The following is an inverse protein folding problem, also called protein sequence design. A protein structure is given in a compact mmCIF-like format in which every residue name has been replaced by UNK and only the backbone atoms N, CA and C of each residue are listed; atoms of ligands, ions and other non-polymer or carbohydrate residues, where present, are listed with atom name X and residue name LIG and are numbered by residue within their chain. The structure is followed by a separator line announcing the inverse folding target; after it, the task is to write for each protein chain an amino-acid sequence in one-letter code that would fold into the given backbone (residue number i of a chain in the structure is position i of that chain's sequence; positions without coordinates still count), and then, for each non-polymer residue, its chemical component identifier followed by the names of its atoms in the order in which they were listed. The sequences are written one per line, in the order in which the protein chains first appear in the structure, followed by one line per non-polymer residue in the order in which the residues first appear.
data_IF_603912510904
#
_entry.id   IF_603912510904
#
_cell.length_a   1.000
_cell.length_b   1.000
_cell.length_c   1.000
_cell.angle_alpha   90.00
_cell.angle_beta   90.00
_cell.angle_gamma   90.00
#
_symmetry.space_group_name_H-M   'P 1'
#
loop_
_entity.id
_entity.type
_entity.pdbx_description
1 polymer ?
#
# COMPACT_ATOMS: atom_id res chain seq x y z
N UNK A 1 30.58 -17.56 -7.68
CA UNK A 1 30.35 -17.09 -9.54
C UNK A 1 29.67 -15.92 -9.19
N UNK A 2 30.01 -14.70 -10.17
CA UNK A 2 29.58 -13.20 -10.59
C UNK A 2 28.29 -13.69 -10.31
N UNK A 3 27.56 -12.76 -10.11
CA UNK A 3 26.12 -12.31 -9.93
C UNK A 3 25.47 -12.67 -11.27
N UNK A 4 24.38 -13.89 -11.73
CA UNK A 4 24.07 -14.30 -13.05
C UNK A 4 23.26 -12.82 -13.31
N UNK A 5 23.97 -11.88 -14.77
CA UNK A 5 22.81 -11.12 -15.11
C UNK A 5 21.71 -11.59 -16.02
N UNK A 6 20.70 -11.15 -15.85
CA UNK A 6 19.82 -11.66 -17.24
C UNK A 6 18.94 -10.73 -17.77
N UNK A 7 19.20 -10.22 -18.85
CA UNK A 7 18.47 -9.35 -19.43
C UNK A 7 16.96 -9.81 -20.60
N UNK A 8 16.59 -8.62 -19.98
CA UNK A 8 15.01 -8.91 -20.45
C UNK A 8 14.76 -8.13 -21.60
N UNK A 9 14.30 -8.63 -22.58
CA UNK A 9 14.33 -7.54 -24.28
C UNK A 9 12.72 -6.89 -23.85
N UNK A 10 11.79 -6.95 -23.89
CA UNK A 10 10.76 -6.92 -23.70
C UNK A 10 10.08 -6.36 -22.41
N UNK A 11 9.07 -5.68 -22.56
CA UNK A 11 8.31 -5.40 -21.12
C UNK A 11 7.18 -6.49 -21.10
N UNK A 12 7.05 -6.96 -21.86
CA UNK A 12 5.45 -7.85 -21.67
C UNK A 12 6.01 -9.10 -21.21
N UNK A 13 7.08 -9.66 -21.16
CA UNK A 13 7.86 -10.73 -20.90
C UNK A 13 8.34 -10.81 -19.28
N UNK A 14 8.29 -9.64 -18.88
CA UNK A 14 9.15 -9.23 -17.51
C UNK A 14 8.48 -10.96 -16.46
N UNK A 15 7.45 -10.63 -16.32
CA UNK A 15 7.01 -11.10 -15.46
C UNK A 15 7.32 -13.23 -15.64
N UNK A 16 7.18 -13.62 -16.98
CA UNK A 16 7.63 -14.38 -17.42
C UNK A 16 9.59 -14.95 -17.25
N UNK A 17 10.24 -14.26 -17.17
CA UNK A 17 10.95 -14.36 -16.80
C UNK A 17 12.04 -13.81 -15.89
N UNK A 18 10.87 -13.43 -14.96
CA UNK A 18 11.76 -13.01 -13.54
C UNK A 18 11.19 -14.22 -12.88
N UNK A 19 9.59 -14.71 -13.07
CA UNK A 19 9.61 -16.19 -12.62
C UNK A 19 10.21 -17.18 -13.12
N UNK A 20 10.55 -17.67 -14.17
CA UNK A 20 11.72 -18.49 -14.70
C UNK A 20 13.22 -18.21 -13.77
N UNK A 21 13.55 -17.23 -13.48
CA UNK A 21 14.45 -16.84 -12.81
C UNK A 21 14.55 -17.27 -11.58
N UNK A 22 13.39 -17.24 -10.75
CA UNK A 22 12.96 -17.45 -9.67
C UNK A 22 13.01 -19.13 -9.71
N UNK A 23 12.18 -19.39 -10.33
CA UNK A 23 12.41 -20.99 -10.70
C UNK A 23 13.89 -21.88 -10.73
N UNK A 24 14.86 -21.27 -11.64
CA UNK A 24 16.15 -21.59 -11.93
C UNK A 24 16.76 -21.54 -10.66
N UNK A 25 16.50 -20.09 -9.44
CA UNK A 25 17.43 -19.92 -9.13
C UNK A 25 17.08 -20.35 -7.16
N UNK A 26 16.36 -21.40 -7.29
CA UNK A 26 15.46 -21.73 -5.88
C UNK A 26 16.73 -21.50 -4.91
N UNK A 27 16.35 -20.50 -3.83
CA UNK A 27 17.34 -20.28 -2.46
C UNK A 27 18.02 -19.03 -2.60
N UNK A 28 18.32 -18.29 -4.05
CA UNK A 28 19.57 -16.87 -4.22
C UNK A 28 18.09 -15.85 -3.92
N UNK A 29 18.55 -14.57 -3.47
CA UNK A 29 17.75 -13.33 -3.68
C UNK A 29 17.45 -12.92 -5.09
N UNK A 30 16.72 -12.62 -6.06
CA UNK A 30 16.28 -11.99 -7.13
C UNK A 30 15.83 -10.36 -6.57
N UNK A 31 16.68 -9.70 -7.72
CA UNK A 31 17.01 -8.59 -7.32
C UNK A 31 16.22 -8.14 -9.28
N UNK A 32 15.72 -7.15 -8.90
CA UNK A 32 15.21 -6.59 -10.82
C UNK A 32 15.57 -4.70 -10.19
N UNK A 33 16.52 -4.71 -11.77
CA UNK A 33 17.06 -3.41 -11.79
C UNK A 33 16.76 -2.94 -12.83
N UNK A 34 15.99 -1.75 -12.98
CA UNK A 34 14.92 -0.62 -13.89
C UNK A 34 16.00 0.22 -14.14
N UNK A 35 16.57 0.36 -15.36
CA UNK A 35 17.48 1.32 -16.00
C UNK A 35 16.89 1.84 -17.44
N UNK A 36 16.84 2.92 -17.86
CA UNK A 36 16.97 3.91 -18.53
C UNK A 36 17.74 3.42 -20.30
N UNK A 37 17.13 2.96 -21.43
CA UNK A 37 17.79 2.24 -22.46
C UNK A 37 19.11 3.28 -23.02
N UNK A 38 20.01 2.37 -23.20
CA UNK A 38 21.12 2.75 -23.69
C UNK A 38 20.88 3.60 -25.33
N UNK A 39 21.04 5.04 -25.31
CA UNK A 39 21.12 5.79 -26.53
C UNK A 39 22.12 5.08 -27.60
N UNK A 40 21.85 4.69 -28.60
CA UNK A 40 22.70 4.80 -29.62
C UNK A 40 23.50 5.02 -30.51
N UNK A 41 23.43 6.90 -30.19
CA UNK A 41 24.34 7.43 -30.47
C UNK A 41 25.08 7.88 -29.52
N UNK A 42 25.10 7.55 -28.30
CA UNK A 42 26.13 8.30 -27.48
C UNK A 42 26.96 6.92 -26.73
N UNK A 43 26.64 5.76 -26.91
CA UNK A 43 26.86 4.54 -26.30
C UNK A 43 26.31 4.11 -25.01
N UNK A 44 26.07 5.35 -23.96
CA UNK A 44 25.40 5.59 -22.80
C UNK A 44 23.72 5.52 -22.61
N UNK A 45 23.14 5.16 -21.13
CA UNK A 45 22.27 5.58 -20.53
C UNK A 45 21.87 6.90 -21.61
N UNK A 46 20.62 6.84 -21.43
CA UNK A 46 19.83 8.61 -21.62
C UNK A 46 19.52 9.00 -20.21
N UNK A 47 19.39 8.80 -19.50
CA UNK A 47 19.37 9.38 -17.94
C UNK A 47 20.67 9.33 -17.22
N UNK A 48 21.22 10.33 -16.37
CA UNK A 48 22.21 11.10 -16.10
C UNK A 48 22.11 9.92 -14.52
N UNK A 49 21.21 10.31 -14.06
CA UNK A 49 21.06 8.85 -12.73
C UNK A 49 21.50 7.67 -13.14
N UNK A 50 21.34 6.92 -14.05
CA UNK A 50 21.21 5.60 -14.46
C UNK A 50 22.66 5.50 -15.05
N UNK A 51 23.91 6.40 -15.95
CA UNK A 51 25.12 6.33 -15.58
C UNK A 51 25.68 6.23 -14.40
N UNK A 52 25.03 7.42 -13.66
CA UNK A 52 25.89 6.69 -12.35
C UNK A 52 25.68 5.78 -11.61
N UNK A 53 24.81 5.41 -11.03
CA UNK A 53 24.32 4.03 -10.84
C UNK A 53 24.56 2.70 -11.39
N UNK A 54 24.77 2.56 -12.60
CA UNK A 54 24.86 1.32 -13.30
C UNK A 54 26.09 0.87 -12.56
N UNK A 55 27.51 1.35 -12.64
CA UNK A 55 28.54 0.71 -12.21
C UNK A 55 28.37 0.29 -10.99
N UNK A 56 28.05 1.17 -9.84
CA UNK A 56 27.81 0.96 -8.41
C UNK A 56 26.97 -1.09 -8.26
N UNK A 57 25.93 -0.54 -9.10
CA UNK A 57 25.19 -1.78 -8.96
C UNK A 57 25.75 -2.65 -9.20
N UNK A 58 26.70 -2.70 -10.63
CA UNK A 58 27.11 -3.70 -10.92
C UNK A 58 28.59 -4.59 -10.45
N UNK A 59 28.92 -3.63 -9.77
CA UNK A 59 30.15 -3.71 -9.30
C UNK A 59 29.93 -4.16 -7.88
N UNK A 60 28.52 -4.13 -6.95
CA UNK A 60 28.32 -4.56 -5.52
C UNK A 60 27.61 -5.62 -6.06
N UNK A 61 27.04 -6.10 -6.80
CA UNK A 61 26.34 -7.33 -7.09
C UNK A 61 27.65 -8.69 -7.72
N UNK A 62 28.36 -8.11 -8.59
CA UNK A 62 29.61 -9.26 -8.50
C UNK A 62 30.15 -9.73 -8.05
N UNK A 63 29.99 -9.05 -6.63
CA UNK A 63 30.50 -9.49 -5.45
C UNK A 63 30.09 -10.40 -4.31
N UNK A 64 28.62 -10.32 -4.97
CA UNK A 64 27.71 -10.79 -4.45
C UNK A 64 27.33 -12.69 -4.56
N UNK A 65 27.17 -13.16 -3.92
CA UNK A 65 27.04 -14.94 -4.03
C UNK A 65 25.60 -15.82 -4.28
N UNK A 66 25.14 -15.14 -3.07
CA UNK A 66 23.67 -15.23 -2.75
C UNK A 66 22.58 -14.78 -3.58
N UNK A 67 22.77 -13.86 -4.97
CA UNK A 67 22.03 -13.09 -5.51
C UNK A 67 21.94 -12.94 -6.86
N UNK A 68 20.81 -13.03 -7.81
CA UNK A 68 20.39 -12.89 -8.84
C UNK A 68 19.90 -11.40 -9.11
N UNK A 69 20.26 -10.88 -10.16
CA UNK A 69 20.13 -9.52 -10.58
C UNK A 69 19.92 -9.82 -12.26
N UNK A 70 18.29 -8.95 -12.15
CA UNK A 70 17.71 -9.07 -13.73
C UNK A 70 17.87 -7.86 -14.21
N UNK A 71 18.02 -7.52 -14.78
CA UNK A 71 17.98 -5.69 -16.26
C UNK A 71 17.03 -5.67 -16.44
N UNK A 72 16.32 -4.94 -16.04
CA UNK A 72 15.31 -4.40 -17.52
C UNK A 72 15.58 -3.00 -17.96
N UNK A 73 15.84 -2.88 -19.44
CA UNK A 73 15.27 -1.65 -19.88
C UNK A 73 14.10 -1.31 -19.97
N UNK A 74 13.74 -0.19 -19.76
CA UNK A 74 12.51 0.62 -19.39
C UNK A 74 12.38 1.41 -21.10
N UNK A 75 12.98 1.59 -21.61
CA UNK A 75 13.10 2.54 -22.90
C UNK A 75 13.37 3.34 -23.08
N UNK A 76 12.76 3.94 -24.34
CA UNK A 76 13.57 5.37 -24.73
C UNK A 76 13.10 6.75 -23.98
N UNK A 77 13.34 7.78 -23.72
CA UNK A 77 13.04 8.59 -22.79
C UNK A 77 12.06 9.41 -23.07
N UNK A 78 10.86 9.36 -24.35
CA UNK A 78 9.60 9.39 -25.06
C UNK A 78 8.81 8.53 -24.51
N UNK A 79 8.85 7.30 -24.56
CA UNK A 79 8.14 5.93 -24.20
C UNK A 79 7.89 6.09 -22.42
N UNK A 80 9.16 6.33 -21.84
CA UNK A 80 9.13 6.63 -20.50
C UNK A 80 8.63 8.11 -19.78
N UNK A 81 8.42 9.00 -20.34
CA UNK A 81 7.41 10.00 -19.93
C UNK A 81 6.11 10.24 -20.47
N UNK A 82 5.86 9.05 -21.17
CA UNK A 82 4.34 8.60 -21.08
C UNK A 82 3.73 8.41 -19.52
N UNK A 83 3.20 9.34 -19.16
CA UNK A 83 2.55 8.52 -17.50
C UNK A 83 1.69 7.38 -17.67
N UNK A 84 1.06 7.02 -18.83
CA UNK A 84 0.47 5.37 -19.42
C UNK A 84 1.58 4.08 -19.29
N UNK A 85 2.69 4.40 -19.22
CA UNK A 85 3.81 3.46 -19.35
C UNK A 85 3.65 2.29 -18.45
N UNK A 86 3.49 0.83 -19.14
CA UNK A 86 3.01 -0.03 -18.74
C UNK A 86 3.48 -0.22 -17.04
N UNK A 87 4.96 -0.17 -16.90
CA UNK A 87 5.48 -0.67 -15.12
C UNK A 87 4.98 0.39 -14.52
N UNK A 88 4.56 2.28 -15.17
CA UNK A 88 3.87 2.73 -13.87
C UNK A 88 2.74 1.93 -12.89
N UNK A 89 2.04 1.43 -14.19
CA UNK A 89 0.21 1.00 -13.83
C UNK A 89 0.49 -0.30 -13.65
N UNK A 90 1.70 -1.37 -13.31
CA UNK A 90 1.72 -2.60 -12.96
C UNK A 90 1.11 -2.73 -11.74
N UNK A 91 0.49 -3.43 -11.44
CA UNK A 91 0.26 -4.33 -10.00
C UNK A 91 1.11 -4.33 -8.73
N UNK A 92 2.34 -5.16 -9.43
CA UNK A 92 3.53 -5.80 -8.69
C UNK A 92 4.79 -4.54 -8.48
N UNK A 93 4.75 -4.03 -9.69
CA UNK A 93 6.08 -3.16 -9.98
C UNK A 93 5.82 -1.46 -9.60
N UNK A 94 4.78 -0.87 -10.03
CA UNK A 94 4.57 0.60 -9.64
C UNK A 94 5.77 1.51 -9.91
N UNK A 95 6.99 1.56 -10.80
CA UNK A 95 8.24 2.40 -10.55
C UNK A 95 7.57 3.70 -11.08
N UNK A 96 8.15 4.84 -10.19
CA UNK A 96 7.29 6.06 -10.62
C UNK A 96 9.03 6.64 -10.95
N UNK A 97 10.24 6.57 -10.92
CA UNK A 97 11.61 7.06 -11.10
C UNK A 97 12.33 5.41 -11.94
N UNK A 98 13.51 6.28 -12.41
CA UNK A 98 14.55 5.12 -12.75
C UNK A 98 16.09 5.41 -12.55
N UNK A 99 16.64 5.34 -12.05
CA UNK A 99 17.27 3.81 -11.77
C UNK A 99 16.21 3.06 -10.18
N UNK A 100 15.45 2.39 -10.39
CA UNK A 100 14.99 2.07 -9.51
C UNK A 100 15.49 0.31 -9.56
N UNK A 101 15.97 -0.59 -8.11
CA UNK A 101 16.30 -1.86 -7.85
C UNK A 101 15.04 -2.08 -7.04
N UNK A 102 14.76 -3.04 -7.30
CA UNK A 102 13.04 -4.21 -6.53
C UNK A 102 13.76 -4.89 -6.42
N UNK A 103 13.87 -5.54 -4.75
CA UNK A 103 13.93 -7.14 -4.22
C UNK A 103 12.69 -8.02 -4.68
N UNK A 104 12.32 -9.13 -5.44
CA UNK A 104 11.60 -9.68 -6.49
C UNK A 104 11.44 -11.07 -5.03
N UNK A 105 10.54 -10.44 -3.98
CA UNK A 105 10.63 -11.27 -3.07
C UNK A 105 8.98 -12.20 -3.87
N UNK A 106 9.21 -13.59 -4.25
CA UNK A 106 7.92 -14.53 -4.51
C UNK A 106 7.51 -15.18 -3.66
N UNK A 107 8.39 -15.24 -2.27
CA UNK A 107 7.82 -15.63 -1.08
C UNK A 107 6.53 -14.97 -0.61
N UNK A 108 5.36 -15.39 -0.73
CA UNK A 108 4.49 -14.90 0.12
C UNK A 108 4.57 -15.16 1.23
N UNK A 109 5.46 -14.68 2.06
CA UNK A 109 5.82 -14.19 3.29
C UNK A 109 4.68 -14.50 4.16
N UNK A 110 4.35 -16.13 4.41
CA UNK A 110 2.60 -16.25 5.17
C UNK A 110 2.75 -14.78 6.39
N UNK A 111 2.45 -14.08 6.22
CA UNK A 111 1.71 -12.89 7.74
C UNK A 111 1.28 -13.81 8.38
N UNK A 112 1.73 -13.95 9.78
CA UNK A 112 0.95 -14.63 10.89
C UNK A 112 0.38 -13.73 11.90
N UNK A 113 -1.14 -13.85 12.14
CA UNK A 113 -1.57 -12.71 12.84
C UNK A 113 -1.98 -13.57 14.19
N UNK A 114 -1.50 -12.66 15.57
CA UNK A 114 -1.70 -13.49 16.78
C UNK A 114 -2.80 -12.34 17.22
N UNK A 115 -3.98 -12.85 18.04
CA UNK A 115 -4.68 -12.12 18.58
C UNK A 115 -4.63 -12.26 20.46
N UNK A 116 -4.33 -10.52 21.29
CA UNK A 116 -4.47 -10.86 22.81
C UNK A 116 -5.19 -9.85 23.37
N UNK A 117 -5.51 -10.08 24.60
CA UNK A 117 -6.51 -9.36 25.17
C UNK A 117 -7.99 -9.64 24.65
N UNK A 118 -8.36 -10.04 24.60
CA UNK A 118 -9.33 -10.66 23.82
C UNK A 118 -10.79 -10.55 24.67
N UNK A 119 -11.58 -9.81 24.65
CA UNK A 119 -12.60 -9.27 25.28
C UNK A 119 -13.92 -9.52 24.42
N UNK A 120 -15.12 -10.43 24.95
CA UNK A 120 -16.49 -10.17 24.64
C UNK A 120 -17.14 -9.12 24.99
N UNK A 121 -17.78 -7.89 24.73
CA UNK A 121 -18.40 -6.92 25.42
C UNK A 121 -19.62 -6.95 24.67
N UNK A 122 -20.25 -7.54 25.83
CA UNK A 122 -22.01 -7.81 25.11
C UNK A 122 -23.00 -6.69 25.08
N UNK A 123 -22.42 -5.28 26.08
CA UNK A 123 -23.19 -4.23 26.21
C UNK A 123 -22.84 -3.65 24.98
N UNK A 124 -22.07 -3.52 24.63
CA UNK A 124 -21.39 -3.08 22.70
C UNK A 124 -22.27 -4.00 21.23
N UNK A 125 -22.32 -5.04 21.54
CA UNK A 125 -22.67 -6.36 21.01
C UNK A 125 -21.13 -6.38 20.04
N UNK A 126 -19.98 -6.70 20.53
CA UNK A 126 -18.65 -6.56 19.95
C UNK A 126 -17.44 -7.50 20.38
N UNK A 127 -16.71 -8.23 19.63
CA UNK A 127 -15.56 -8.73 20.66
C UNK A 127 -14.99 -7.84 20.02
N UNK A 128 -13.79 -7.56 21.40
CA UNK A 128 -12.57 -6.76 21.35
C UNK A 128 -11.22 -7.26 21.31
N UNK A 129 -10.47 -7.49 20.78
CA UNK A 129 -8.99 -7.95 20.75
C UNK A 129 -7.95 -6.89 20.52
N UNK A 130 -6.51 -7.03 20.59
CA UNK A 130 -5.60 -6.52 20.37
C UNK A 130 -4.78 -7.10 19.43
N UNK A 131 -4.41 -7.22 17.81
CA UNK A 131 -3.67 -8.02 17.04
C UNK A 131 -2.48 -7.33 16.89
N UNK A 132 -1.62 -8.86 16.60
CA UNK A 132 -0.32 -8.12 16.36
C UNK A 132 -0.13 -9.52 15.44
N UNK A 133 0.44 -8.63 14.06
CA UNK A 133 0.73 -8.82 13.50
C UNK A 133 2.96 -9.57 13.07
N UNK A 134 2.83 -10.49 12.58
CA UNK A 134 4.40 -10.73 12.27
C UNK A 134 4.28 -11.00 10.85
N UNK A 135 5.29 -10.40 10.19
CA UNK A 135 5.02 -10.37 8.89
C UNK A 135 6.88 -10.36 8.52
N UNK A 136 7.42 -11.16 8.18
CA UNK A 136 9.01 -11.29 8.07
C UNK A 136 9.43 -11.27 6.62
N UNK A 137 9.69 -9.99 6.38
CA UNK A 137 10.52 -9.80 5.04
C UNK A 137 9.56 -9.32 3.71
N UNK A 138 8.43 -9.10 4.65
CA UNK A 138 7.35 -8.74 3.52
C UNK A 138 6.94 -7.12 4.35
N UNK A 139 6.16 -6.41 3.37
CA UNK A 139 6.13 -4.72 4.14
C UNK A 139 4.60 -4.69 4.56
N UNK A 140 3.85 -3.91 5.28
CA UNK A 140 2.84 -4.50 6.12
C UNK A 140 1.59 -4.40 5.36
N UNK A 141 1.17 -4.71 6.01
CA UNK A 141 -0.55 -6.05 5.76
C UNK A 141 -0.91 -4.78 5.31
N UNK A 142 -1.97 -4.78 4.40
CA UNK A 142 -3.52 -4.00 3.79
C UNK A 142 -4.21 -4.33 5.00
N UNK A 143 -4.65 -3.35 5.58
CA UNK A 143 -6.03 -3.74 6.35
C UNK A 143 -7.48 -4.53 5.82
N UNK A 144 -7.49 -4.63 4.56
CA UNK A 144 -8.67 -5.38 4.03
C UNK A 144 -8.18 -6.99 3.85
N UNK A 145 -6.75 -6.85 3.25
CA UNK A 145 -6.19 -8.94 3.60
C UNK A 145 -6.23 -9.13 5.12
N UNK A 146 -5.99 -8.01 6.20
CA UNK A 146 -5.80 -8.20 7.55
C UNK A 146 -7.53 -8.65 8.06
N UNK A 147 -8.73 -8.19 7.09
CA UNK A 147 -10.17 -8.39 8.00
C UNK A 147 -10.31 -9.28 7.35
N UNK A 148 -9.81 -9.90 6.14
CA UNK A 148 -10.18 -11.11 5.73
C UNK A 148 -9.62 -12.63 6.50
N UNK A 149 -8.69 -12.18 7.02
CA UNK A 149 -7.85 -13.25 7.72
C UNK A 149 -8.53 -13.53 8.99
N UNK A 150 -8.90 -12.09 9.01
CA UNK A 150 -9.78 -12.28 10.69
C UNK A 150 -10.52 -12.63 10.68
N UNK A 151 -11.72 -12.54 9.69
CA UNK A 151 -12.93 -13.20 9.05
C UNK A 151 -13.12 -14.43 8.95
N UNK A 152 -11.87 -15.16 8.46
CA UNK A 152 -12.15 -16.77 8.67
C UNK A 152 -11.80 -17.26 9.52
N UNK A 153 -10.82 -16.34 10.85
CA UNK A 153 -10.33 -17.52 12.06
C UNK A 153 -11.11 -17.27 12.56
N UNK A 154 -12.05 -16.40 12.92
CA UNK A 154 -13.50 -16.15 14.11
C UNK A 154 -14.93 -16.60 13.44
N UNK A 155 -14.51 -17.12 11.86
CA UNK A 155 -15.84 -17.58 11.14
C UNK A 155 -17.23 -16.66 11.02
N UNK A 156 -16.76 -15.08 10.99
CA UNK A 156 -17.57 -13.92 10.71
C UNK A 156 -17.69 -13.15 9.22
N UNK A 157 -18.15 -12.22 8.81
CA UNK A 157 -18.51 -11.73 7.42
C UNK A 157 -17.04 -10.69 7.36
N UNK A 158 -16.38 -10.28 6.01
CA UNK A 158 -15.20 -9.31 6.30
C UNK A 158 -15.94 -7.95 6.77
N UNK A 159 -17.23 -7.79 6.81
CA UNK A 159 -18.12 -6.17 6.87
C UNK A 159 -18.31 -6.02 8.47
N UNK A 160 -18.37 -7.09 8.81
CA UNK A 160 -18.65 -6.89 10.78
C UNK A 160 -17.29 -6.30 11.19
N UNK A 161 -16.10 -6.82 10.85
CA UNK A 161 -14.71 -6.48 11.12
C UNK A 161 -14.12 -5.29 10.96
N UNK A 162 -13.79 -4.72 11.84
CA UNK A 162 -13.13 -2.86 12.17
C UNK A 162 -11.63 -3.53 12.64
N UNK A 163 -10.26 -2.91 11.47
CA UNK A 163 -9.05 -3.10 11.77
C UNK A 163 -8.59 -1.33 11.95
N UNK A 164 -7.97 -0.96 13.35
CA UNK A 164 -7.53 -0.16 13.53
C UNK A 164 -6.36 0.22 14.00
N UNK A 165 -5.58 1.78 14.07
CA UNK A 165 -4.42 1.78 15.40
C UNK A 165 -3.53 1.04 14.84
N UNK A 166 -3.08 0.32 13.92
CA UNK A 166 -1.81 0.06 13.78
C UNK A 166 -0.91 1.24 13.41
N UNK A 167 0.58 0.41 14.18
CA UNK A 167 1.61 0.92 14.55
C UNK A 167 2.51 0.07 13.99
N UNK A 168 3.45 -0.08 13.34
CA UNK A 168 4.60 -0.70 12.83
C UNK A 168 5.82 -0.64 13.79
N UNK A 169 6.05 -1.77 14.28
CA UNK A 169 7.48 -1.35 15.58
C UNK A 169 8.98 -0.93 14.37
N UNK A 170 9.52 -0.56 15.62
CA UNK A 170 11.15 -0.35 14.98
C UNK A 170 11.71 -1.37 14.65
N UNK A 171 12.75 -1.13 13.19
CA UNK A 171 12.93 -2.45 12.69
C UNK A 171 12.08 -3.32 11.62
N UNK A 172 10.52 -2.84 11.48
CA UNK A 172 9.75 -3.83 10.84
C UNK A 172 9.21 -4.91 11.34
N UNK A 173 8.69 -6.00 10.21
CA UNK A 173 8.63 -7.17 10.67
C UNK A 173 7.57 -7.57 11.72
N UNK A 174 6.88 -6.60 12.20
CA UNK A 174 6.14 -6.52 13.11
C UNK A 174 4.79 -5.24 13.48
N UNK A 175 3.65 -5.78 13.13
CA UNK A 175 2.88 -4.52 13.24
C UNK A 175 1.87 -5.18 14.23
N UNK A 176 1.60 -3.48 15.33
CA UNK A 176 0.70 -3.92 16.78
C UNK A 176 -0.78 -3.09 16.21
N UNK A 177 -2.11 -3.59 16.63
CA UNK A 177 -3.27 -2.81 16.31
C UNK A 177 -4.45 -3.04 17.09
N UNK A 178 -5.90 -2.69 16.69
CA UNK A 178 -6.91 -3.11 17.77
C UNK A 178 -7.65 -3.55 16.25
N UNK A 179 -8.22 -4.89 16.55
CA UNK A 179 -9.78 -5.15 15.77
C UNK A 179 -11.20 -5.46 16.71
N UNK A 180 -11.86 -4.97 15.93
CA UNK A 180 -13.39 -4.96 16.80
C UNK A 180 -13.87 -5.85 15.62
N UNK A 181 -14.78 -7.17 16.00
CA UNK A 181 -15.83 -8.08 15.49
C UNK A 181 -17.07 -7.40 16.32
N UNK A 182 -18.08 -6.91 15.30
CA UNK A 182 -19.50 -6.95 15.71
C UNK A 182 -20.32 -7.97 15.75
N UNK A 183 -21.05 -8.17 16.01
CA UNK A 183 -22.30 -8.94 16.43
C UNK A 183 -23.32 -9.23 14.67
N UNK A 184 -23.62 -8.23 14.75
CA UNK A 184 -24.32 -7.29 13.26
C UNK A 184 -23.75 -5.83 12.61
N UNK A 185 -24.02 -5.83 11.62
CA UNK A 185 -23.66 -4.83 10.88
C UNK A 185 -24.21 -2.96 11.60
N UNK A 186 -25.70 -3.27 12.38
CA UNK A 186 -26.63 -2.37 12.61
C UNK A 186 -26.31 -1.96 14.35
N UNK A 187 -25.28 -2.67 14.81
CA UNK A 187 -24.66 -2.92 15.89
C UNK A 187 -22.92 -2.34 15.54
N UNK A 188 -22.62 -2.10 14.66
CA UNK A 188 -21.52 -2.17 13.81
C UNK A 188 -21.69 -0.09 13.96
N UNK A 189 -22.42 0.44 12.75
CA UNK A 189 -23.27 1.53 12.28
C UNK A 189 -23.92 2.38 13.74
N UNK A 190 -24.34 1.92 14.54
CA UNK A 190 -24.79 2.53 15.79
C UNK A 190 -23.39 3.02 17.02
N UNK A 191 -22.09 1.95 17.37
CA UNK A 191 -21.50 1.81 18.17
C UNK A 191 -20.09 2.44 17.48
N UNK A 192 -19.69 2.24 16.06
CA UNK A 192 -18.30 2.80 15.50
C UNK A 192 -18.44 4.28 15.65
N UNK A 193 -17.34 4.98 15.81
CA UNK A 193 -17.19 6.63 15.59
C UNK A 193 -17.48 6.43 14.04
N UNK A 194 -17.88 7.64 13.37
CA UNK A 194 -18.00 7.86 11.95
C UNK A 194 -17.42 8.20 11.50
N UNK A 195 -16.23 8.61 11.81
CA UNK A 195 -14.63 8.69 10.87
C UNK A 195 -14.49 6.86 10.58
N UNK A 196 -14.59 6.18 10.97
CA UNK A 196 -14.55 4.76 10.81
C UNK A 196 -15.02 4.17 9.60
N UNK A 197 -16.31 4.41 10.25
CA UNK A 197 -17.48 4.00 9.09
C UNK A 197 -16.97 4.38 7.45
N UNK A 198 -16.74 6.12 7.54
CA UNK A 198 -16.36 6.61 5.91
C UNK A 198 -15.05 5.54 5.88
N UNK A 199 -14.12 5.55 6.36
CA UNK A 199 -12.55 4.70 5.90
C UNK A 199 -13.40 3.53 5.61
N UNK A 200 -14.05 2.99 5.94
CA UNK A 200 -15.22 1.45 5.55
C UNK A 200 -16.08 1.44 4.02
N UNK A 201 -15.98 3.10 3.78
CA UNK A 201 -17.07 3.16 2.95
C UNK A 201 -18.96 2.91 3.15
N UNK A 202 -18.95 2.23 4.70
CA UNK A 202 -20.32 1.99 5.20
C UNK A 202 -20.98 3.42 5.36
N UNK A 203 -20.83 4.75 5.61
CA UNK A 203 -21.13 6.16 5.22
C UNK A 203 -20.40 7.39 4.84
N UNK A 204 -21.00 7.96 4.20
CA UNK A 204 -20.69 9.78 3.72
C UNK A 204 -21.01 10.33 4.24
N UNK A 205 -20.15 11.48 4.77
CA UNK A 205 -20.33 12.63 5.75
C UNK A 205 -20.05 13.70 4.70
N UNK A 206 -20.96 14.64 4.31
CA UNK A 206 -20.78 15.70 3.92
C UNK A 206 -21.80 17.26 4.73
N UNK A 207 -20.17 17.05 5.23
CA UNK A 207 -19.91 18.82 6.48
C UNK A 207 -19.45 19.87 5.52
N UNK A 208 -20.54 20.95 5.39
CA UNK A 208 -19.71 21.95 5.50
C UNK A 208 -18.70 22.73 6.42
N UNK A 209 -17.90 22.92 5.89
CA UNK A 209 -16.42 23.60 6.95
C UNK A 209 -16.74 24.31 8.47
N UNK A 210 -16.13 23.59 9.10
CA UNK A 210 -15.94 24.25 10.66
C UNK A 210 -16.51 26.07 10.47
N UNK A 211 -15.69 26.41 9.87
CA UNK A 211 -16.23 28.52 9.59
C UNK A 211 -17.34 28.34 9.24
N UNK A 212 -17.46 28.18 8.10
CA UNK A 212 -19.30 28.20 7.49
C UNK A 212 -19.92 27.84 8.36
N UNK A 213 -19.90 26.83 8.78
CA UNK A 213 -21.28 26.26 10.31
C UNK A 213 -21.20 27.63 11.53
N UNK A 214 -19.91 27.85 11.82
CA UNK A 214 -20.01 28.93 12.98
C UNK A 214 -20.63 30.32 12.36
N UNK A 215 -19.99 30.97 11.73
CA UNK A 215 -21.00 32.17 11.09
C UNK A 215 -22.24 31.82 10.65
N UNK A 216 -22.93 30.90 9.92
CA UNK A 216 -24.15 31.10 9.79
C UNK A 216 -24.75 30.66 11.28
N UNK A 217 -24.34 30.14 12.10
CA UNK A 217 -24.59 30.10 13.68
C UNK A 217 -24.70 31.45 14.08
N UNK A 218 -23.86 32.64 14.13
CA UNK A 218 -23.47 33.39 14.73
C UNK A 218 -24.51 34.45 13.97
N UNK A 219 -24.87 34.64 12.34
CA UNK A 219 -25.76 35.40 11.53
C UNK A 219 -27.08 34.90 11.54
N UNK A 220 -27.31 33.77 12.23
CA UNK A 220 -28.79 33.11 12.83
C UNK A 220 -29.26 33.84 14.43
N UNK A 221 -28.22 34.00 15.26
CA UNK A 221 -28.63 34.36 16.43
C UNK A 221 -28.94 35.57 16.22
N UNK A 222 -28.58 36.63 15.59
CA UNK A 222 -29.15 38.28 15.43
C UNK A 222 -30.90 38.47 14.66
N UNK A 223 -31.39 36.94 14.59
CA UNK A 223 -32.63 37.01 13.75
C UNK A 223 -33.41 36.70 14.97
N UNK A 224 -34.84 36.84 14.52
CA UNK A 224 -36.01 36.06 15.18
C UNK A 224 -36.92 35.32 14.24
N UNK A 225 -37.63 34.15 14.37
CA UNK A 225 -38.88 34.13 13.72
C UNK A 225 -38.24 32.71 12.64
N UNK A 226 -39.27 33.18 11.37
CA UNK A 226 -38.49 33.12 9.89
C UNK A 226 -37.63 34.03 9.46
N UNK A 227 -37.08 34.79 10.01
CA UNK A 227 -36.02 35.54 9.50
C UNK A 227 -34.88 34.91 9.49
N UNK A 228 -34.89 33.93 10.67
CA UNK A 228 -33.64 32.94 10.58
C UNK A 228 -33.18 32.27 9.16
N UNK A 229 -34.01 31.86 8.62
CA UNK A 229 -34.16 30.99 7.35
C UNK A 229 -33.09 32.31 5.98
N UNK A 230 -33.23 33.50 6.08
CA UNK A 230 -32.89 34.17 5.32
C UNK A 230 -31.19 34.53 5.93
N UNK A 231 -30.42 34.20 7.28
CA UNK A 231 -29.16 33.96 7.38
C UNK A 231 -28.73 32.68 7.01
N UNK A 232 -29.00 31.73 6.39
CA UNK A 232 -28.65 30.58 5.94
C UNK A 232 -27.77 30.62 4.55
N UNK A 233 -28.50 31.93 3.78
CA UNK A 233 -27.63 32.18 2.39
C UNK A 233 -26.93 32.84 2.90
N UNK A 234 -25.69 32.93 2.12
CA UNK A 234 -24.70 34.24 2.01
C UNK A 234 -24.92 34.96 0.85
N UNK A 235 -24.94 36.27 1.40
CA UNK A 235 -25.16 37.15 0.54
C UNK A 235 -23.28 37.08 -0.32
N UNK A 236 -24.06 36.75 -1.64
CA UNK A 236 -22.78 36.36 -2.77
C UNK A 236 -21.87 37.89 -2.48
#
# INVERSE_FOLDING_TARGET
MPAITVVVPTTESLHEVVSKTVEEHKGKDVYVYYYASIDPATGKSWCPDCVTAGPIVQDRFSKLDNVVLVDVPVGDRPTWKDPNHPYRHDKVVKISSVPTLVHWNTADSTATIRTRKFLTNRLLARKQMVVDIIHPARANISKDELREKLAKMYKVDKEVVFCFGFRTAFGGGKSTGFALIYDNLEAAKKFEPKYRLVRHGLMEIKKASRKQRKERKNRSKKLRGTKKAKAAVAKK
#
